data_IF_039314593514
#
_entry.id   IF_039314593514
#
_cell.length_a   1.000
_cell.length_b   1.000
_cell.length_c   1.000
_cell.angle_alpha   90.00
_cell.angle_beta   90.00
_cell.angle_gamma   90.00
#
_symmetry.space_group_name_H-M   'P 1'
#
loop_
_entity.id
_entity.type
_entity.pdbx_description
1 polymer ?
#
# COMPACT_ATOMS: atom_id res chain seq x y z
N UNK A 1 -32.83 12.33 4.72
CA UNK A 1 -31.55 12.20 4.92
C UNK A 1 -31.59 10.44 4.96
N UNK A 2 -31.62 9.36 3.87
CA UNK A 2 -30.89 8.38 4.31
C UNK A 2 -29.42 7.62 4.39
N UNK A 3 -28.72 8.71 4.50
CA UNK A 3 -27.44 8.26 4.90
C UNK A 3 -27.33 8.27 6.51
N UNK A 4 -26.32 7.53 6.96
CA UNK A 4 -26.09 7.23 8.21
C UNK A 4 -24.59 6.41 8.76
N UNK A 5 -24.43 6.94 9.74
CA UNK A 5 -22.86 6.21 10.38
C UNK A 5 -22.69 5.26 10.44
N UNK A 6 -22.34 4.35 9.59
CA UNK A 6 -21.99 2.59 9.58
C UNK A 6 -20.73 2.06 10.14
N UNK A 7 -20.79 3.23 11.58
CA UNK A 7 -19.37 2.44 12.09
C UNK A 7 -19.54 1.04 12.85
N UNK A 8 -20.38 0.49 12.67
CA UNK A 8 -20.55 -1.13 13.04
C UNK A 8 -22.07 -1.93 11.85
N UNK A 9 -21.66 -3.09 11.70
CA UNK A 9 -22.98 -3.77 11.11
C UNK A 9 -23.99 -3.63 11.62
N UNK A 10 -24.16 -3.33 12.83
CA UNK A 10 -25.65 -3.02 13.64
C UNK A 10 -26.01 -1.60 13.67
N UNK A 11 -25.41 -0.86 13.59
CA UNK A 11 -25.82 0.52 13.18
C UNK A 11 -26.38 0.65 11.74
N UNK A 12 -26.03 0.01 11.28
CA UNK A 12 -26.34 -0.28 9.62
C UNK A 12 -26.11 -0.53 8.82
N UNK A 13 -26.95 -2.18 8.82
CA UNK A 13 -26.34 -3.54 7.76
C UNK A 13 -26.25 -3.61 6.50
N UNK A 14 -27.47 -1.90 5.60
CA UNK A 14 -27.11 -1.79 4.50
C UNK A 14 -26.06 -1.18 4.03
N UNK A 15 -25.56 -0.69 5.21
CA UNK A 15 -24.55 0.35 4.65
C UNK A 15 -23.15 -0.73 4.68
N UNK A 16 -23.48 -1.40 5.41
CA UNK A 16 -21.94 -2.40 5.42
C UNK A 16 -22.26 -3.54 4.20
N UNK A 17 -22.99 -4.27 4.01
CA UNK A 17 -23.21 -4.98 3.25
C UNK A 17 -23.15 -4.68 1.55
N UNK A 18 -23.58 -3.69 1.66
CA UNK A 18 -23.81 -3.21 -0.02
C UNK A 18 -22.44 -2.71 -0.04
N UNK A 19 -21.53 -2.29 0.53
CA UNK A 19 -19.96 -1.67 0.11
C UNK A 19 -19.61 -3.12 -0.09
N UNK A 20 -19.33 -3.77 0.67
CA UNK A 20 -18.53 -5.75 0.40
C UNK A 20 -18.86 -5.69 -0.94
N UNK A 21 -20.39 -5.89 -1.37
CA UNK A 21 -20.64 -6.15 -2.77
C UNK A 21 -20.48 -5.71 -3.71
N UNK A 22 -20.49 -3.79 -3.62
CA UNK A 22 -19.87 -3.17 -4.46
C UNK A 22 -18.47 -3.39 -4.71
N UNK A 23 -17.36 -3.43 -3.81
CA UNK A 23 -16.26 -3.41 -3.76
C UNK A 23 -15.83 -5.17 -4.13
N UNK A 24 -16.61 -6.17 -4.14
CA UNK A 24 -16.27 -7.22 -5.17
C UNK A 24 -16.69 -7.09 -6.25
N UNK A 25 -17.85 -6.63 -6.85
CA UNK A 25 -17.88 -6.24 -8.26
C UNK A 25 -16.90 -4.93 -8.84
N UNK A 26 -16.79 -4.29 -8.25
CA UNK A 26 -15.76 -3.44 -8.81
C UNK A 26 -14.05 -4.36 -8.83
N UNK A 27 -13.86 -5.33 -7.73
CA UNK A 27 -12.12 -5.90 -8.09
C UNK A 27 -13.01 -7.08 -9.35
N UNK A 28 -14.02 -7.21 -9.10
CA UNK A 28 -14.23 -8.08 -10.49
C UNK A 28 -14.21 -7.95 -11.81
N UNK A 29 -14.81 -6.70 -11.98
CA UNK A 29 -14.55 -5.47 -13.00
C UNK A 29 -12.61 -5.08 -13.58
N UNK A 30 -12.46 -5.10 -12.26
CA UNK A 30 -10.60 -4.95 -12.49
C UNK A 30 -10.07 -5.97 -12.70
N UNK A 31 -10.30 -7.59 -12.61
CA UNK A 31 -9.72 -8.34 -12.55
C UNK A 31 -9.24 -8.78 -11.69
N UNK A 32 -8.96 -8.40 -10.67
CA UNK A 32 -8.00 -8.49 -8.82
C UNK A 32 -8.19 -9.84 -9.02
N UNK A 33 -7.12 -10.22 -8.73
CA UNK A 33 -6.18 -11.51 -7.52
C UNK A 33 -7.75 -11.94 -6.82
N UNK A 34 -8.31 -12.73 -6.70
CA UNK A 34 -9.51 -13.80 -5.71
C UNK A 34 -9.18 -13.63 -4.39
N UNK A 35 -7.67 -13.40 -3.93
CA UNK A 35 -7.63 -13.13 -2.50
C UNK A 35 -8.12 -11.44 -1.73
N UNK A 36 -8.18 -10.47 -2.76
CA UNK A 36 -8.29 -9.36 -2.89
C UNK A 36 -10.20 -9.28 -2.75
N UNK A 37 -11.30 -10.32 -2.98
CA UNK A 37 -12.73 -10.48 -3.24
C UNK A 37 -13.31 -10.92 -1.75
N UNK A 38 -13.86 -10.68 -1.14
CA UNK A 38 -15.03 -11.01 0.12
C UNK A 38 -15.64 -12.24 -0.60
N UNK A 39 -16.18 -11.80 -1.23
CA UNK A 39 -16.69 -13.56 -2.07
C UNK A 39 -16.19 -14.62 -2.48
N UNK A 40 -14.72 -14.78 -2.14
CA UNK A 40 -13.34 -16.12 -2.28
C UNK A 40 -13.64 -16.67 -1.04
N UNK A 41 -14.35 -16.30 0.21
CA UNK A 41 -13.95 -16.81 1.23
C UNK A 41 -12.54 -16.69 2.19
N UNK A 42 -12.19 -15.92 1.83
CA UNK A 42 -10.63 -15.41 2.00
C UNK A 42 -10.60 -14.40 3.20
N UNK A 43 -9.49 -14.00 3.79
CA UNK A 43 -9.21 -13.01 4.64
C UNK A 43 -8.89 -11.24 4.70
N UNK A 44 -9.57 -11.24 2.71
CA UNK A 44 -9.05 -10.04 1.97
C UNK A 44 -10.66 -9.50 1.70
N UNK A 45 -10.44 -8.24 1.21
CA UNK A 45 -11.88 -7.68 0.95
C UNK A 45 -11.71 -5.95 0.31
N UNK A 46 -12.44 -5.52 -0.03
CA UNK A 46 -12.44 -3.78 -0.21
C UNK A 46 -13.34 -3.30 0.53
N UNK A 47 -12.61 -1.92 1.13
CA UNK A 47 -13.32 -0.92 1.38
C UNK A 47 -13.64 0.05 1.20
N UNK A 48 -14.66 1.81 0.95
CA UNK A 48 -14.37 2.66 0.26
C UNK A 48 -13.67 3.83 1.41
N UNK A 49 -12.62 4.82 0.97
CA UNK A 49 -11.95 5.10 1.72
C UNK A 49 -12.76 6.65 1.01
N UNK A 50 -12.30 7.30 1.75
CA UNK A 50 -12.61 8.94 1.17
C UNK A 50 -11.62 9.71 0.28
N UNK A 51 -10.23 9.35 0.48
CA UNK A 51 -9.00 9.90 -0.48
C UNK A 51 -8.48 8.41 -0.94
N UNK A 52 -7.80 8.90 -2.04
CA UNK A 52 -5.92 7.57 -1.90
C UNK A 52 -5.53 8.24 -1.10
N UNK A 53 -5.18 9.27 -0.60
CA UNK A 53 -4.03 9.90 0.71
C UNK A 53 -4.16 9.01 1.74
N UNK A 54 -5.74 9.16 2.15
CA UNK A 54 -6.10 8.27 3.26
C UNK A 54 -5.85 6.54 3.53
N UNK A 55 -6.42 6.35 1.88
CA UNK A 55 -5.52 4.58 2.00
C UNK A 55 -4.41 4.39 1.91
N UNK A 56 -3.58 5.13 1.33
CA UNK A 56 -2.07 5.49 1.24
C UNK A 56 -1.81 4.89 2.92
N UNK A 57 -2.01 6.09 3.96
CA UNK A 57 -1.85 6.36 5.21
C UNK A 57 -2.29 5.04 5.85
N UNK A 58 -3.36 4.39 5.20
CA UNK A 58 -4.48 3.22 6.27
C UNK A 58 -2.91 2.23 5.92
N UNK A 59 -2.52 1.85 4.48
CA UNK A 59 -2.06 1.07 4.38
C UNK A 59 -0.53 0.94 5.01
N UNK A 60 -0.12 2.04 4.88
CA UNK A 60 1.65 2.45 5.98
C UNK A 60 1.50 1.78 7.52
N UNK A 61 -0.28 2.68 8.16
CA UNK A 61 -0.08 2.32 9.38
C UNK A 61 -0.20 0.49 9.37
N UNK A 62 -1.31 -0.10 8.30
CA UNK A 62 -1.30 -1.29 8.55
C UNK A 62 -0.13 -2.33 8.28
N UNK A 63 0.82 -1.88 7.55
CA UNK A 63 2.18 -2.08 7.19
C UNK A 63 3.09 -1.76 8.47
N UNK A 64 2.88 -0.87 9.45
CA UNK A 64 3.98 -0.66 10.35
C UNK A 64 3.37 -1.75 11.33
N UNK A 65 2.20 -1.51 12.04
CA UNK A 65 1.28 -2.47 12.77
C UNK A 65 2.08 -3.78 12.67
N UNK A 66 1.67 -4.61 11.87
CA UNK A 66 2.40 -5.72 11.41
C UNK A 66 3.70 -6.01 11.76
N UNK A 67 4.78 -5.37 11.17
CA UNK A 67 6.41 -4.91 10.94
C UNK A 67 6.78 -4.88 12.42
N UNK A 68 5.88 -4.23 12.73
CA UNK A 68 6.46 -3.37 14.70
C UNK A 68 6.25 -5.12 15.40
N UNK A 69 5.10 -5.42 15.06
CA UNK A 69 4.49 -6.94 15.96
C UNK A 69 5.54 -8.28 15.65
N UNK A 70 6.05 -7.76 14.17
CA UNK A 70 7.06 -9.13 13.81
C UNK A 70 8.34 -9.04 14.64
N UNK A 71 8.73 -7.64 14.59
CA UNK A 71 10.34 -7.50 14.86
C UNK A 71 10.28 -7.53 16.30
N UNK A 72 8.88 -6.91 17.28
CA UNK A 72 8.88 -7.46 18.45
C UNK A 72 8.96 -8.46 19.04
N UNK A 73 8.69 -9.85 18.47
CA UNK A 73 8.53 -11.49 18.46
C UNK A 73 9.91 -11.66 18.34
N UNK A 74 10.94 -10.95 17.64
CA UNK A 74 11.96 -11.80 17.07
C UNK A 74 12.84 -11.06 18.09
N UNK A 75 12.93 -9.54 18.81
CA UNK A 75 13.42 -8.88 19.87
C UNK A 75 12.86 -8.03 20.85
N UNK A 76 12.35 -9.01 21.68
CA UNK A 76 11.87 -9.00 22.52
C UNK A 76 11.87 -7.83 23.54
N UNK A 77 13.13 -7.12 23.34
CA UNK A 77 14.17 -6.77 24.34
C UNK A 77 13.85 -5.02 23.98
N UNK A 78 13.54 -5.15 22.47
CA UNK A 78 13.67 -3.70 22.02
C UNK A 78 12.19 -2.97 22.29
N UNK A 79 12.59 -1.53 22.88
CA UNK A 79 11.21 -1.42 22.90
C UNK A 79 10.52 -0.91 21.15
N UNK A 80 9.24 -0.24 21.30
CA UNK A 80 8.45 -0.15 19.90
C UNK A 80 8.58 1.21 19.44
N UNK A 81 9.23 2.39 20.10
CA UNK A 81 10.09 3.49 20.03
C UNK A 81 11.36 2.77 19.25
N UNK A 82 12.08 2.22 19.64
CA UNK A 82 13.20 1.70 18.89
C UNK A 82 13.18 1.24 17.76
N UNK A 83 12.37 0.36 17.48
CA UNK A 83 11.22 -0.47 16.61
C UNK A 83 10.95 0.67 15.36
N UNK A 84 10.40 1.43 15.35
CA UNK A 84 9.82 2.50 14.78
C UNK A 84 10.18 3.71 14.63
N UNK A 85 11.71 4.01 15.61
CA UNK A 85 13.05 4.84 14.78
C UNK A 85 14.02 4.34 13.70
N UNK A 86 13.33 2.96 13.89
CA UNK A 86 14.16 1.99 12.59
C UNK A 86 13.41 1.78 11.21
N UNK A 87 12.42 2.27 11.50
CA UNK A 87 11.53 1.48 10.39
C UNK A 87 11.80 2.77 8.81
N UNK A 88 11.71 2.26 7.85
CA UNK A 88 11.86 2.96 6.60
C UNK A 88 10.97 2.16 5.26
N UNK A 89 10.43 3.38 4.74
CA UNK A 89 9.45 3.00 3.65
C UNK A 89 10.24 3.64 2.18
N UNK A 90 9.60 3.70 1.29
CA UNK A 90 9.82 3.68 0.06
C UNK A 90 8.80 4.23 -1.60
N UNK A 91 9.46 4.65 -2.04
CA UNK A 91 8.92 5.41 -3.17
C UNK A 91 9.54 5.78 -4.15
N UNK A 92 8.42 5.98 -5.61
CA UNK A 92 9.11 6.56 -6.62
C UNK A 92 9.61 8.00 -6.53
N UNK A 93 10.19 8.49 -6.76
CA UNK A 93 10.58 9.66 -7.15
C UNK A 93 9.68 11.00 -7.59
N UNK A 94 8.54 9.51 -8.91
CA UNK A 94 7.65 10.79 -8.95
C UNK A 94 6.42 10.14 -8.26
N UNK A 95 6.35 9.68 -7.19
CA UNK A 95 5.38 9.57 -6.11
C UNK A 95 4.35 10.68 -5.56
N UNK A 96 3.00 10.60 -5.87
CA UNK A 96 2.17 12.05 -5.51
C UNK A 96 2.74 12.25 -3.60
N UNK A 97 2.58 13.19 -3.51
CA UNK A 97 3.11 14.43 -1.92
C UNK A 97 2.09 13.71 -0.98
N UNK A 98 0.84 12.64 -1.27
CA UNK A 98 0.28 11.92 -0.32
C UNK A 98 1.34 10.69 0.51
N UNK A 99 2.09 10.34 -0.70
CA UNK A 99 3.31 9.29 0.41
C UNK A 99 3.71 9.93 1.35
N UNK A 100 4.28 10.88 0.99
CA UNK A 100 5.49 11.86 1.65
C UNK A 100 4.41 12.12 2.95
N UNK A 101 3.37 12.68 2.83
CA UNK A 101 2.20 12.48 4.06
C UNK A 101 2.01 11.69 4.81
N UNK A 102 2.11 10.79 4.03
CA UNK A 102 1.66 9.34 4.65
C UNK A 102 2.94 8.79 5.57
N UNK A 103 4.28 9.46 5.20
CA UNK A 103 5.50 9.12 6.29
C UNK A 103 5.31 10.18 7.14
N UNK A 104 5.27 11.32 6.87
CA UNK A 104 5.14 12.27 7.90
C UNK A 104 3.98 11.70 9.37
N UNK A 105 3.08 11.64 8.94
CA UNK A 105 1.95 11.17 9.69
C UNK A 105 1.83 9.89 10.58
N UNK A 106 2.58 9.19 9.41
CA UNK A 106 2.74 7.90 9.83
C UNK A 106 3.98 7.74 11.27
N UNK A 107 4.90 8.50 11.46
CA UNK A 107 5.93 9.40 11.75
C UNK A 107 7.02 8.00 11.20
N UNK A 108 7.54 7.75 10.41
CA UNK A 108 8.14 6.70 9.49
C UNK A 108 9.15 7.82 8.78
N UNK A 109 10.57 7.23 8.47
CA UNK A 109 11.15 7.69 7.35
C UNK A 109 10.95 7.05 6.05
N UNK A 110 10.73 7.66 4.72
CA UNK A 110 10.51 7.53 3.59
C UNK A 110 11.82 7.75 2.61
N UNK A 111 12.13 6.81 2.14
CA UNK A 111 13.10 6.81 0.49
C UNK A 111 12.44 7.20 -0.98
N UNK A 112 13.10 8.37 -1.16
CA UNK A 112 12.50 8.33 -2.82
C UNK A 112 13.81 8.00 -3.32
N UNK A 113 13.18 6.54 -3.76
CA UNK A 113 13.87 5.77 -4.98
C UNK A 113 14.10 6.17 -6.64
N UNK A 114 15.27 6.73 -7.09
CA UNK A 114 15.52 7.46 -8.36
C UNK A 114 14.64 6.04 -9.20
N UNK A 115 13.89 7.18 -10.16
CA UNK A 115 13.27 6.17 -11.35
C UNK A 115 13.88 6.76 -12.47
N UNK A 116 13.29 5.58 -13.63
CA UNK A 116 14.18 5.69 -14.92
C UNK A 116 13.10 5.81 -15.81
N UNK A 117 13.29 6.70 -16.91
CA UNK A 117 12.37 7.64 -17.52
C UNK A 117 10.74 7.66 -16.76
N UNK A 118 10.90 8.34 -15.62
CA UNK A 118 9.72 8.27 -14.51
C UNK A 118 9.32 7.02 -14.01
N UNK A 119 9.86 5.75 -14.43
CA UNK A 119 9.22 4.72 -13.57
C UNK A 119 10.16 4.15 -12.50
N UNK A 120 9.82 3.61 -11.13
CA UNK A 120 10.60 3.03 -10.30
C UNK A 120 10.85 1.72 -10.89
N UNK A 121 12.19 1.15 -10.88
CA UNK A 121 12.28 -0.22 -11.59
C UNK A 121 12.70 -1.17 -9.91
N UNK A 122 12.61 -2.24 -10.07
CA UNK A 122 13.15 -3.41 -9.25
C UNK A 122 14.81 -3.16 -8.65
N UNK A 123 15.42 -2.98 -9.40
CA UNK A 123 16.72 -3.00 -9.18
C UNK A 123 17.06 -1.80 -8.06
N UNK A 124 15.99 -0.40 -8.97
CA UNK A 124 16.30 0.88 -8.10
C UNK A 124 16.18 0.49 -6.39
N UNK A 125 14.83 -0.16 -5.70
CA UNK A 125 14.04 -0.11 -5.05
C UNK A 125 15.00 -1.63 -4.11
N UNK A 126 15.62 -2.95 -4.47
CA UNK A 126 16.21 -3.70 -4.07
C UNK A 126 17.77 -3.06 -3.59
N UNK A 127 18.30 -2.20 -4.71
CA UNK A 127 18.86 -1.42 -4.00
C UNK A 127 19.32 -0.73 -3.14
N UNK A 128 18.42 0.49 -2.59
CA UNK A 128 17.58 1.21 -2.03
C UNK A 128 17.27 0.23 -0.30
N UNK A 129 17.12 -0.55 -0.42
CA UNK A 129 16.46 -1.72 0.54
C UNK A 129 17.73 -2.38 0.91
N UNK A 130 18.73 -2.55 0.69
CA UNK A 130 19.79 -3.74 0.62
C UNK A 130 20.86 -2.92 1.85
N UNK A 131 21.08 -1.34 1.00
CA UNK A 131 21.54 -0.24 2.10
C UNK A 131 21.07 0.03 3.07
N UNK A 132 19.32 -0.16 3.62
CA UNK A 132 19.34 1.11 4.13
C UNK A 132 19.13 -0.62 5.69
N UNK A 133 19.43 -1.59 5.17
CA UNK A 133 19.56 -3.53 5.46
C UNK A 133 21.10 -2.99 6.66
N UNK A 134 21.94 -2.78 5.37
CA UNK A 134 23.25 -2.46 5.89
C UNK A 134 23.24 -1.64 6.68
N UNK A 135 22.42 -0.18 6.96
CA UNK A 135 22.48 0.59 7.93
C UNK A 135 21.64 0.60 9.48
N UNK A 136 21.28 -1.11 9.09
CA UNK A 136 20.58 -1.46 10.66
C UNK A 136 19.56 -0.95 11.10
N UNK A 137 18.91 -0.35 9.64
CA UNK A 137 16.86 0.03 9.32
C UNK A 137 16.25 -1.06 8.67
N UNK A 138 14.85 -1.14 9.20
CA UNK A 138 13.93 -1.80 8.84
C UNK A 138 13.40 -1.74 8.03
N UNK A 139 13.34 -2.19 6.37
CA UNK A 139 12.42 -1.69 5.20
C UNK A 139 11.29 -2.23 5.78
N UNK A 140 9.97 -1.79 5.42
CA UNK A 140 8.33 -2.38 5.66
C UNK A 140 7.43 -2.46 5.34
N UNK A 141 7.44 -0.88 3.89
CA UNK A 141 6.52 -0.72 3.58
C UNK A 141 7.43 0.08 1.92
N UNK A 142 6.29 -0.21 0.77
CA UNK A 142 6.83 0.34 -0.29
C UNK A 142 5.42 0.65 -1.42
N UNK A 143 5.43 2.46 -2.03
CA UNK A 143 4.00 2.23 -2.48
C UNK A 143 5.05 2.03 -4.03
N UNK A 144 4.18 1.75 -5.02
CA UNK A 144 4.51 1.46 -6.68
C UNK A 144 3.35 2.09 -7.08
N UNK A 145 3.27 3.26 -7.78
CA UNK A 145 2.73 4.27 -8.62
C UNK A 145 2.06 3.61 -10.46
N UNK A 146 0.71 3.21 -10.07
CA UNK A 146 0.17 3.13 -11.39
C UNK A 146 -0.05 4.13 -12.36
N UNK A 147 0.15 5.03 -12.76
CA UNK A 147 -0.18 6.73 -13.15
C UNK A 147 0.30 7.42 -12.27
N UNK A 148 1.74 7.90 -12.25
CA UNK A 148 2.70 9.06 -11.01
C UNK A 148 1.12 10.24 -12.08
N UNK A 149 1.27 11.15 -11.07
CA UNK A 149 0.75 12.58 -11.68
C UNK A 149 1.57 13.27 -12.26
N UNK A 150 2.81 13.54 -12.47
CA UNK A 150 3.32 14.13 -13.28
C UNK A 150 2.66 14.16 -14.71
N UNK A 151 3.28 12.99 -15.28
CA UNK A 151 3.05 12.47 -16.76
C UNK A 151 2.79 11.01 -16.58
N UNK A 152 1.78 10.58 -16.14
CA UNK A 152 0.99 9.11 -15.99
C UNK A 152 1.94 7.82 -16.03
N UNK A 153 2.93 8.28 -15.65
CA UNK A 153 3.92 7.19 -15.68
C UNK A 153 3.79 6.07 -14.77
N UNK A 154 4.34 4.30 -15.10
CA UNK A 154 3.49 3.54 -14.49
C UNK A 154 5.17 2.75 -13.88
N UNK A 155 5.28 2.88 -12.66
CA UNK A 155 6.26 1.81 -11.72
C UNK A 155 5.89 0.49 -12.23
N UNK A 156 7.09 -0.20 -12.26
CA UNK A 156 7.00 -2.00 -12.96
C UNK A 156 6.74 -2.67 -11.56
N UNK A 157 5.46 -3.01 -11.23
CA UNK A 157 5.07 -3.77 -10.23
C UNK A 157 5.37 -5.04 -10.00
N UNK A 158 5.55 -5.88 -11.91
CA UNK A 158 6.32 -7.09 -12.08
C UNK A 158 7.58 -7.24 -11.34
N UNK A 159 8.24 -6.20 -11.86
CA UNK A 159 9.74 -6.04 -10.97
C UNK A 159 9.90 -6.02 -9.03
N UNK A 160 9.11 -4.95 -9.04
CA UNK A 160 9.33 -4.19 -7.60
C UNK A 160 8.43 -5.52 -6.43
N UNK A 161 6.97 -6.06 -6.98
CA UNK A 161 6.52 -6.94 -5.99
C UNK A 161 7.25 -7.61 -5.84
N UNK A 162 7.98 -8.64 -6.61
CA UNK A 162 8.64 -9.61 -5.88
C UNK A 162 10.07 -9.27 -5.06
N UNK A 163 10.51 -8.00 -5.57
CA UNK A 163 11.69 -7.73 -4.44
C UNK A 163 10.73 -6.86 -3.21
N UNK A 164 9.64 -6.25 -3.32
CA UNK A 164 8.94 -6.67 -1.98
C UNK A 164 8.58 -7.64 -1.24
N UNK A 165 8.67 -8.63 -1.96
CA UNK A 165 7.67 -9.97 -1.50
C UNK A 165 8.91 -10.84 -0.80
N UNK A 166 10.18 -10.71 -1.64
CA UNK A 166 11.69 -11.12 -0.85
C UNK A 166 12.22 -10.56 0.36
N UNK A 167 11.70 -9.43 0.40
CA UNK A 167 12.58 -8.50 1.65
C UNK A 167 11.41 -8.54 2.79
N UNK A 168 10.32 -9.33 2.72
CA UNK A 168 8.87 -9.06 3.61
C UNK A 168 8.37 -7.29 4.00
N UNK A 169 8.55 -6.55 2.62
CA UNK A 169 8.07 -5.26 2.31
C UNK A 169 6.76 -5.41 2.02
N UNK A 170 5.08 -4.78 2.89
CA UNK A 170 4.55 -4.31 2.05
C UNK A 170 4.50 -3.55 0.95
N UNK A 171 3.56 -4.08 -0.22
CA UNK A 171 3.60 -3.38 -1.20
C UNK A 171 2.29 -2.73 -1.28
N UNK A 172 1.90 -1.67 -1.05
CA UNK A 172 1.00 -0.82 -1.50
C UNK A 172 0.53 -0.33 -3.48
N UNK A 173 -0.06 -0.87 -4.14
CA UNK A 173 -0.41 0.20 -5.61
C UNK A 173 -1.44 1.28 -5.23
N UNK A 174 -0.96 2.59 -5.33
CA UNK A 174 -1.29 3.48 -5.65
C UNK A 174 -1.69 3.65 -7.48
N UNK A 175 -2.82 3.44 -7.57
CA UNK A 175 -3.34 3.68 -9.31
C UNK A 175 -4.43 4.76 -9.21
N UNK A 176 -4.65 5.87 -8.36
CA UNK A 176 -5.45 6.38 -8.22
C UNK A 176 -6.07 7.30 -9.28
N UNK A 177 -5.20 7.13 -10.24
CA UNK A 177 -5.60 7.77 -11.81
C UNK A 177 -6.24 6.67 -12.38
N UNK A 178 -5.00 5.74 -13.28
CA UNK A 178 -4.87 4.89 -14.00
C UNK A 178 -5.61 3.70 -13.85
N UNK A 179 -6.22 3.67 -12.33
CA UNK A 179 -6.96 2.17 -12.29
C UNK A 179 -8.18 2.37 -12.38
N UNK A 180 -9.13 2.75 -13.06
CA UNK A 180 -10.13 3.18 -13.82
C UNK A 180 -10.12 2.66 -14.91
N UNK A 181 -8.46 2.67 -15.82
CA UNK A 181 -8.74 2.08 -16.85
C UNK A 181 -8.67 0.83 -17.34
N UNK A 182 -8.43 -0.24 -16.26
CA UNK A 182 -7.85 -1.54 -16.10
C UNK A 182 -9.38 -2.13 -15.62
N UNK A 183 -10.51 -1.66 -15.98
CA UNK A 183 -11.60 -2.50 -16.35
C UNK A 183 -11.45 -2.86 -18.01
N UNK A 184 -10.77 -1.96 -18.74
CA UNK A 184 -10.60 -2.47 -20.05
C UNK A 184 -9.25 -3.33 -20.01
N UNK A 185 -9.49 -4.50 -20.42
CA UNK A 185 -8.38 -5.70 -20.53
C UNK A 185 -6.82 -4.97 -21.07
N UNK A 186 -7.28 -4.04 -21.93
CA UNK A 186 -6.44 -3.68 -23.04
C UNK A 186 -5.10 -2.73 -22.76
N UNK A 187 -5.88 -2.57 -21.51
CA UNK A 187 -4.99 -1.80 -20.78
C UNK A 187 -4.75 -2.61 -18.83
N UNK A 188 -5.05 -3.78 -19.01
CA UNK A 188 -4.32 -4.82 -17.84
C UNK A 188 -2.86 -5.08 -17.70
#
# INVERSE_FOLDING_TARGET
AIACIGFTWIASPACTELEVVMMDWLGKMLDLPAEFLACSGGKGGGVIQGTASESTLVALLGAKAKKVQEVKAQHPEWDEHTIVGKLVGYCSDQAHSSVERAGLLGGVRLRSVPSDNHRMRGDALEKAIKQDLADGLIPFYAVVTLGTTNSCAFDYLDECGPVGNKHNVWIHVDAAYAGSAFICPEYR
#
